data_IF_926529471423
#
_entry.id   IF_926529471423
#
_cell.length_a   1.000
_cell.length_b   1.000
_cell.length_c   1.000
_cell.angle_alpha   90.00
_cell.angle_beta   90.00
_cell.angle_gamma   90.00
#
_symmetry.space_group_name_H-M   'P 1'
#
loop_
_entity.id
_entity.type
_entity.pdbx_description
1 polymer ?
#
# COMPACT_ATOMS: atom_id res chain seq x y z
N UNK A 1 -2.52 -29.55 -6.30
CA UNK A 1 -1.70 -28.15 -6.60
C UNK A 1 -2.49 -26.90 -6.81
N UNK A 2 -3.07 -26.53 -7.67
CA UNK A 2 -4.40 -25.30 -7.72
C UNK A 2 -5.34 -25.26 -6.95
N UNK A 3 -6.26 -26.32 -6.77
CA UNK A 3 -6.89 -26.13 -5.13
C UNK A 3 -6.40 -25.97 -4.51
N UNK A 4 -5.26 -26.53 -3.61
CA UNK A 4 -4.65 -26.78 -2.52
C UNK A 4 -4.24 -24.71 -2.32
N UNK A 5 -3.63 -24.97 -3.71
CA UNK A 5 -3.29 -23.17 -3.42
C UNK A 5 -4.28 -22.13 -3.50
N UNK A 6 -4.93 -22.27 -3.70
CA UNK A 6 -6.43 -21.19 -3.74
C UNK A 6 -7.13 -21.51 -2.32
N UNK A 7 -6.90 -23.01 -1.64
CA UNK A 7 -7.58 -23.26 -0.35
C UNK A 7 -6.39 -22.98 0.57
N UNK A 8 -5.01 -22.61 0.56
CA UNK A 8 -4.13 -22.03 1.08
C UNK A 8 -4.03 -20.92 0.70
N UNK A 9 -4.12 -20.30 -0.25
CA UNK A 9 -4.45 -18.78 -0.61
C UNK A 9 -5.69 -17.86 0.08
N UNK A 10 -6.74 -18.61 0.56
CA UNK A 10 -8.35 -18.36 1.35
C UNK A 10 -7.53 -18.13 2.65
N UNK A 11 -6.66 -19.29 3.06
CA UNK A 11 -6.32 -19.57 4.34
C UNK A 11 -5.19 -18.66 4.88
N UNK A 12 -3.96 -18.05 4.14
CA UNK A 12 -3.26 -16.84 4.34
C UNK A 12 -3.73 -15.22 4.15
N UNK A 13 -4.94 -15.18 3.16
CA UNK A 13 -5.50 -14.19 3.30
C UNK A 13 -6.55 -13.43 4.76
N UNK A 14 -7.23 -15.00 4.85
CA UNK A 14 -8.02 -14.68 5.82
C UNK A 14 -8.03 -14.99 7.35
N UNK A 15 -6.62 -14.60 7.72
CA UNK A 15 -6.12 -15.15 9.12
C UNK A 15 -6.33 -14.06 9.87
N UNK A 16 -7.78 -14.30 10.59
CA UNK A 16 -7.97 -13.50 11.58
C UNK A 16 -7.78 -13.59 12.51
N UNK A 17 -8.25 -12.56 13.84
CA UNK A 17 -8.52 -12.57 15.05
C UNK A 17 -8.66 -14.24 15.60
N UNK A 18 -9.97 -14.22 15.07
CA UNK A 18 -10.90 -15.70 15.75
C UNK A 18 -10.20 -16.62 15.62
N UNK A 19 -9.61 -16.81 14.29
CA UNK A 19 -8.50 -18.31 13.21
C UNK A 19 -7.28 -18.35 14.50
N UNK A 20 -6.83 -17.19 14.44
CA UNK A 20 -5.60 -17.46 15.56
C UNK A 20 -5.84 -17.57 17.03
N UNK A 21 -7.33 -17.10 17.53
CA UNK A 21 -7.79 -17.61 18.90
C UNK A 21 -7.67 -19.26 18.83
N UNK A 22 -8.61 -19.67 17.71
CA UNK A 22 -8.67 -21.17 17.44
C UNK A 22 -7.74 -21.62 17.52
N UNK A 23 -6.60 -21.57 16.64
CA UNK A 23 -5.05 -22.17 16.65
C UNK A 23 -4.15 -22.11 17.80
N UNK A 24 -4.68 -21.11 18.65
CA UNK A 24 -3.93 -20.93 19.98
C UNK A 24 -4.07 -21.44 21.33
N UNK A 25 -5.71 -22.47 20.95
CA UNK A 25 -6.75 -23.15 21.91
C UNK A 25 -5.79 -24.09 21.71
N UNK A 26 -5.63 -24.48 19.96
CA UNK A 26 -5.35 -26.28 20.21
C UNK A 26 -3.78 -26.21 19.93
N UNK A 27 -3.13 -25.18 20.64
CA UNK A 27 -1.63 -25.12 20.95
C UNK A 27 -2.01 -25.38 22.66
N UNK A 28 -2.64 -24.76 22.75
CA UNK A 28 -2.61 -25.10 24.46
C UNK A 28 -3.35 -26.30 24.84
N UNK A 29 -4.20 -26.82 24.23
CA UNK A 29 -4.22 -28.06 24.38
C UNK A 29 -3.53 -29.48 24.27
N UNK A 30 -2.61 -28.99 23.12
CA UNK A 30 -1.38 -29.87 22.62
C UNK A 30 -0.04 -29.60 24.41
N UNK A 31 -0.42 -28.34 24.77
CA UNK A 31 1.28 -28.02 25.58
C UNK A 31 1.97 -28.29 24.83
N UNK A 32 2.37 -27.16 23.91
CA UNK A 32 2.49 -26.37 23.38
C UNK A 32 2.92 -24.94 23.52
N UNK A 33 1.70 -24.25 24.08
CA UNK A 33 1.80 -22.68 23.98
C UNK A 33 0.95 -22.62 25.54
N UNK A 34 1.09 -21.58 26.17
CA UNK A 34 0.44 -21.77 27.92
C UNK A 34 -0.49 -20.50 27.41
N UNK A 35 -1.52 -20.69 28.78
CA UNK A 35 -2.88 -20.24 28.72
C UNK A 35 -2.15 -18.62 28.85
N UNK A 36 -1.21 -17.94 29.39
CA UNK A 36 -0.39 -16.64 29.85
C UNK A 36 -0.09 -15.95 28.60
N UNK A 37 0.56 -17.22 27.60
CA UNK A 37 1.20 -16.40 26.36
C UNK A 37 0.07 -16.56 25.29
N UNK A 38 -1.05 -17.33 24.95
CA UNK A 38 -2.15 -17.08 24.06
C UNK A 38 -2.50 -15.28 23.34
N UNK A 39 -2.54 -14.57 24.21
CA UNK A 39 -2.73 -13.69 23.78
C UNK A 39 -1.49 -12.66 23.19
N UNK A 40 0.07 -12.73 23.83
CA UNK A 40 1.02 -12.30 22.90
C UNK A 40 1.52 -13.26 21.55
N UNK A 41 0.93 -14.45 21.27
CA UNK A 41 1.15 -15.15 20.21
C UNK A 41 0.24 -14.53 19.66
N UNK A 42 -0.95 -14.00 19.64
CA UNK A 42 -1.61 -13.73 18.71
C UNK A 42 -1.55 -12.38 18.31
N UNK A 43 -0.75 -11.69 19.05
CA UNK A 43 -0.84 -9.80 18.78
C UNK A 43 0.17 -9.90 18.07
N UNK A 44 1.40 -11.19 18.26
CA UNK A 44 2.48 -10.94 17.29
C UNK A 44 2.32 -11.45 16.16
N UNK A 45 1.58 -12.25 16.10
CA UNK A 45 0.70 -13.14 14.42
C UNK A 45 0.55 -12.04 13.25
N UNK A 46 -0.70 -11.17 14.54
CA UNK A 46 -1.67 -9.87 14.18
C UNK A 46 -0.50 -8.95 13.22
N UNK A 47 0.97 -8.49 14.28
CA UNK A 47 1.56 -7.54 14.42
C UNK A 47 2.35 -8.01 12.55
N UNK A 48 2.94 -9.69 12.13
CA UNK A 48 3.63 -9.52 11.77
C UNK A 48 3.08 -9.46 10.40
N UNK A 49 1.66 -10.07 10.44
CA UNK A 49 0.85 -9.72 9.24
C UNK A 49 0.51 -8.49 8.54
N UNK A 50 -0.21 -7.74 9.38
CA UNK A 50 0.36 -6.07 9.14
C UNK A 50 1.30 -5.63 8.58
N UNK A 51 2.75 -5.95 9.37
CA UNK A 51 4.06 -5.28 8.22
C UNK A 51 4.01 -6.12 7.00
N UNK A 52 3.98 -7.24 7.50
CA UNK A 52 3.98 -7.95 5.34
C UNK A 52 2.93 -7.47 4.44
N UNK A 53 1.62 -7.17 5.19
CA UNK A 53 1.02 -6.15 4.33
C UNK A 53 1.37 -4.88 4.05
N UNK A 54 2.15 -4.29 4.97
CA UNK A 54 2.61 -3.27 4.20
C UNK A 54 3.83 -3.15 3.09
N UNK A 55 4.97 -4.13 3.60
CA UNK A 55 5.69 -4.63 2.99
C UNK A 55 5.36 -4.55 1.08
N UNK A 56 3.99 -5.41 1.00
CA UNK A 56 3.64 -6.21 -0.28
C UNK A 56 2.94 -4.51 -0.47
N UNK A 57 2.19 -4.14 0.26
CA UNK A 57 1.83 -2.50 -0.85
C UNK A 57 2.63 -1.76 -0.87
N UNK A 58 3.85 -1.38 -0.17
CA UNK A 58 5.25 -1.27 -0.70
C UNK A 58 5.20 -1.28 -1.87
N UNK A 59 5.34 -2.76 -1.96
CA UNK A 59 6.59 -3.19 -3.28
C UNK A 59 5.52 -2.95 -4.60
N UNK A 60 4.09 -2.94 -4.02
CA UNK A 60 3.08 -3.08 -5.32
C UNK A 60 2.96 -1.57 -6.00
N UNK A 61 3.11 -0.64 -5.05
CA UNK A 61 3.66 0.72 -5.24
C UNK A 61 4.36 1.32 -5.90
N UNK A 62 5.76 1.16 -5.65
CA UNK A 62 6.48 1.04 -6.46
C UNK A 62 7.05 0.31 -7.70
N UNK A 63 6.05 -0.75 -7.55
CA UNK A 63 6.03 -1.72 -9.19
C UNK A 63 5.35 -0.71 -9.60
N UNK A 64 4.13 -0.22 -9.72
CA UNK A 64 2.73 0.59 -10.45
C UNK A 64 3.81 1.86 -10.80
N UNK A 65 4.49 2.54 -9.98
CA UNK A 65 5.14 3.64 -10.25
C UNK A 65 5.89 3.45 -11.41
N UNK A 66 6.62 2.47 -11.48
CA UNK A 66 7.92 2.32 -12.67
C UNK A 66 7.04 1.81 -13.47
N UNK A 67 6.08 0.48 -13.90
CA UNK A 67 5.12 0.51 -14.60
C UNK A 67 4.38 2.03 -15.58
N UNK A 68 4.08 2.68 -14.46
CA UNK A 68 3.83 4.06 -15.01
C UNK A 68 4.56 4.65 -15.33
N UNK A 69 5.80 5.11 -15.43
CA UNK A 69 6.75 5.76 -15.80
C UNK A 69 7.22 4.95 -16.97
N UNK A 70 7.64 3.68 -17.18
CA UNK A 70 7.71 2.50 -18.42
C UNK A 70 6.87 3.21 -19.86
N UNK A 71 5.59 3.45 -19.55
CA UNK A 71 4.46 3.36 -20.21
C UNK A 71 4.36 5.07 -20.16
N UNK A 72 4.99 6.11 -20.11
CA UNK A 72 5.24 7.74 -20.58
C UNK A 72 3.91 7.91 -19.43
N UNK A 73 3.01 7.55 -18.37
CA UNK A 73 2.14 7.99 -17.25
C UNK A 73 2.71 8.88 -16.71
N UNK A 74 2.18 10.42 -16.42
CA UNK A 74 2.35 11.45 -15.73
C UNK A 74 0.94 10.74 -14.33
N UNK A 75 2.04 11.22 -13.00
CA UNK A 75 1.22 11.13 -12.30
C UNK A 75 -0.09 12.70 -11.99
N UNK A 76 -1.10 12.38 -10.98
CA UNK A 76 -1.95 13.55 -11.00
C UNK A 76 -1.10 14.68 -10.15
N UNK A 77 0.15 14.82 -9.25
CA UNK A 77 1.03 15.43 -8.74
C UNK A 77 1.50 16.05 -9.78
N UNK A 78 2.16 15.75 -11.10
CA UNK A 78 3.37 16.04 -11.81
C UNK A 78 2.31 17.07 -12.93
N UNK A 79 1.23 16.58 -13.05
CA UNK A 79 -0.03 17.11 -14.17
C UNK A 79 -0.60 18.46 -13.36
N UNK A 80 -0.66 18.43 -12.06
CA UNK A 80 -0.74 20.09 -11.59
C UNK A 80 0.32 20.68 -11.78
N UNK A 81 1.25 20.41 -11.37
CA UNK A 81 2.31 21.09 -11.63
C UNK A 81 3.06 22.07 -12.63
N UNK A 82 2.53 21.13 -13.71
CA UNK A 82 2.70 20.92 -15.13
C UNK A 82 1.67 22.17 -15.38
N UNK A 83 0.27 22.11 -14.88
CA UNK A 83 -0.77 23.42 -14.83
C UNK A 83 -0.04 24.74 -14.14
N UNK A 84 0.32 24.49 -13.33
CA UNK A 84 0.64 25.99 -12.64
C UNK A 84 1.65 26.35 -12.88
N UNK A 85 2.56 26.01 -13.83
CA UNK A 85 3.69 26.22 -14.46
C UNK A 85 3.45 26.75 -15.41
N UNK A 86 2.34 26.24 -16.23
CA UNK A 86 1.63 27.24 -17.25
C UNK A 86 0.85 28.35 -17.20
N UNK A 87 0.38 28.09 -16.08
CA UNK A 87 -0.55 29.33 -15.71
C UNK A 87 -0.04 30.47 -15.24
N UNK A 88 1.38 30.18 -14.69
CA UNK A 88 2.69 31.03 -14.67
C UNK A 88 3.36 31.48 -15.85
N UNK A 89 3.82 30.83 -16.91
CA UNK A 89 3.92 31.37 -17.86
C UNK A 89 3.05 32.26 -18.68
N UNK A 90 1.97 31.89 -19.12
CA UNK A 90 0.56 32.74 -19.39
C UNK A 90 0.83 33.72 -19.03
N UNK A 91 0.49 34.33 -17.51
CA UNK A 91 0.72 35.42 -16.78
C UNK A 91 1.86 36.35 -17.24
N UNK A 92 3.15 36.22 -17.17
CA UNK A 92 3.89 36.54 -17.62
C UNK A 92 4.16 36.88 -19.26
N UNK A 93 3.59 35.95 -19.98
CA UNK A 93 3.39 36.62 -21.28
C UNK A 93 2.38 37.37 -21.15
N UNK A 94 1.82 37.59 -20.83
CA UNK A 94 0.15 38.45 -20.65
C UNK A 94 1.08 39.90 -20.44
N UNK A 95 1.39 40.08 -19.26
CA UNK A 95 2.26 41.47 -18.37
C UNK A 95 3.41 41.88 -19.65
N UNK A 96 4.14 40.94 -20.01
CA UNK A 96 4.86 41.11 -21.25
C UNK A 96 4.48 42.19 -22.42
N UNK A 97 3.09 41.51 -22.91
CA UNK A 97 2.11 42.16 -23.80
C UNK A 97 2.00 43.26 -23.52
N UNK A 98 0.96 43.57 -22.32
CA UNK A 98 0.80 44.91 -21.85
C UNK A 98 1.63 45.75 -21.99
N UNK A 99 3.42 45.41 -21.44
CA UNK A 99 4.03 46.50 -21.27
C UNK A 99 4.58 46.86 -22.82
N UNK A 100 4.36 45.96 -23.45
CA UNK A 100 4.99 46.22 -24.44
C UNK A 100 3.66 47.26 -25.59
N UNK A 101 2.62 47.31 -25.70
CA UNK A 101 1.31 48.14 -26.06
C UNK A 101 1.37 49.51 -25.04
N UNK A 102 1.97 49.49 -23.88
CA UNK A 102 2.09 50.90 -23.33
C UNK A 102 2.79 51.34 -23.43
N UNK A 103 3.88 51.29 -24.68
CA UNK A 103 5.55 52.02 -25.27
C UNK A 103 4.97 52.46 -26.31
#
# INVERSE_FOLDING_TARGET
MLKEMFLAGLGAVSLTKDKLEEIAQELIKRGELTAEDKNNFINNALSSVNKQKQAIKDKAYENFQQLAKEANLVTRDEFNLLLERVAELENKLNQANIDNQNM
#
